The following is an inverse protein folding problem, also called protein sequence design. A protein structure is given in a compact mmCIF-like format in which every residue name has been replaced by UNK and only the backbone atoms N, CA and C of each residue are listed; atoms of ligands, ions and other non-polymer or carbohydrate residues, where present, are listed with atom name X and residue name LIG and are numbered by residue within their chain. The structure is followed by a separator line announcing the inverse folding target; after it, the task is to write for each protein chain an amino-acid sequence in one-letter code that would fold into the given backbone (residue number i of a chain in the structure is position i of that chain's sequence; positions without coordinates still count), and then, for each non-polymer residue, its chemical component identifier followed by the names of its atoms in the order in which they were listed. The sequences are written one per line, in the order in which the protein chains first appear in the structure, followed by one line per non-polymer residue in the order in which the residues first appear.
data_IF_666070860674
#
_entry.id   IF_666070860674
#
_cell.length_a   1.000
_cell.length_b   1.000
_cell.length_c   1.000
_cell.angle_alpha   90.00
_cell.angle_beta   90.00
_cell.angle_gamma   90.00
#
_symmetry.space_group_name_H-M   'P 1'
#
loop_
_entity.id
_entity.type
_entity.pdbx_description
1 polymer ?
#
# COMPACT_ATOMS: atom_id res chain seq x y z
N UNK A 1 -11.07 -20.70 -8.68
CA UNK A 1 -11.45 -19.19 -8.61
C UNK A 1 -10.98 -18.85 -9.70
N UNK A 2 -12.11 -17.48 -10.32
CA UNK A 2 -11.66 -16.47 -11.09
C UNK A 2 -11.36 -15.31 -10.38
N UNK A 3 -9.94 -14.34 -10.57
CA UNK A 3 -10.03 -13.42 -9.90
C UNK A 3 -11.21 -12.42 -9.44
N UNK A 4 -11.33 -11.46 -8.59
CA UNK A 4 -11.76 -10.28 -8.79
C UNK A 4 -11.44 -9.24 -9.46
N UNK A 5 -11.82 -8.59 -10.51
CA UNK A 5 -11.24 -7.34 -11.30
C UNK A 5 -11.08 -6.39 -10.38
N UNK A 6 -9.83 -6.04 -9.64
CA UNK A 6 -9.73 -4.68 -9.30
C UNK A 6 -7.90 -4.62 -8.60
N UNK A 7 -7.50 -3.25 -8.62
CA UNK A 7 -6.70 -3.04 -8.19
C UNK A 7 -5.84 -2.41 -6.54
N UNK A 8 -5.07 -3.45 -6.06
CA UNK A 8 -5.22 -3.03 -4.45
C UNK A 8 -3.33 -2.47 -4.61
N UNK A 9 -3.41 -1.17 -3.75
CA UNK A 9 -2.41 -0.44 -2.99
C UNK A 9 -2.12 -0.76 -1.89
N UNK A 10 -1.24 -1.60 -1.20
CA UNK A 10 -1.37 -1.72 0.36
C UNK A 10 0.24 -1.64 1.16
N UNK A 11 -0.08 -0.55 1.66
CA UNK A 11 1.26 0.17 2.54
C UNK A 11 0.88 0.51 4.02
N UNK A 12 2.26 -0.37 4.39
CA UNK A 12 2.87 -0.97 5.81
C UNK A 12 4.71 -0.77 5.83
N UNK A 13 4.84 -0.20 6.94
CA UNK A 13 6.40 -0.35 7.07
C UNK A 13 6.63 -1.48 7.72
N UNK A 14 6.56 -2.26 7.99
CA UNK A 14 6.53 -3.88 7.91
C UNK A 14 6.62 -4.58 6.42
N UNK A 15 7.52 -4.85 6.53
CA UNK A 15 7.83 -5.93 5.24
C UNK A 15 7.17 -7.33 5.28
N UNK A 16 6.85 -7.67 6.51
CA UNK A 16 6.39 -9.11 6.82
C UNK A 16 4.91 -9.07 6.65
N UNK A 17 4.66 -7.68 7.20
CA UNK A 17 3.07 -7.45 6.94
C UNK A 17 2.58 -7.49 5.55
N UNK A 18 3.38 -6.57 4.53
CA UNK A 18 2.91 -6.54 3.17
C UNK A 18 3.47 -8.02 2.72
N UNK A 19 4.07 -8.97 2.85
CA UNK A 19 4.54 -9.84 2.24
C UNK A 19 3.48 -10.90 2.49
N UNK A 20 2.86 -10.63 3.54
CA UNK A 20 1.59 -11.19 3.86
C UNK A 20 0.26 -11.61 3.39
N UNK A 21 0.12 -10.46 3.57
CA UNK A 21 -0.82 -9.61 2.70
C UNK A 21 -1.03 -9.21 1.38
N UNK A 22 -0.14 -9.60 0.76
CA UNK A 22 0.14 -9.67 -0.60
C UNK A 22 0.04 -11.28 -1.12
N UNK A 23 0.56 -12.31 -0.39
CA UNK A 23 0.32 -13.70 -0.56
C UNK A 23 -0.95 -13.82 -0.62
N UNK A 24 -2.06 -13.75 0.45
CA UNK A 24 -3.06 -13.60 0.42
C UNK A 24 -4.04 -13.17 -0.48
N UNK A 25 -3.67 -11.61 -0.78
CA UNK A 25 -4.80 -10.85 -1.51
C UNK A 25 -4.56 -11.03 -3.04
N UNK A 26 -3.46 -11.57 -3.40
CA UNK A 26 -2.89 -12.19 -5.24
C UNK A 26 -3.70 -13.14 -5.42
N UNK A 27 -4.17 -14.03 -4.33
CA UNK A 27 -5.26 -15.29 -4.81
C UNK A 27 -6.66 -14.78 -5.13
N UNK A 28 -7.62 -13.32 -4.56
CA UNK A 28 -8.22 -12.96 -4.60
C UNK A 28 -8.45 -11.95 -5.88
N UNK A 29 -7.60 -11.17 -5.34
CA UNK A 29 -7.39 -9.68 -6.68
C UNK A 29 -6.64 -10.45 -7.92
N UNK A 30 -6.61 -9.38 -9.24
CA UNK A 30 -6.34 -9.52 -10.55
C UNK A 30 -4.64 -8.83 -9.86
N UNK A 31 -4.65 -7.36 -9.60
CA UNK A 31 -3.48 -6.79 -9.41
C UNK A 31 -3.19 -6.40 -7.65
N UNK A 32 -2.12 -6.53 -7.49
CA UNK A 32 -2.19 -6.42 -5.73
C UNK A 32 -0.36 -6.05 -6.07
N UNK A 33 -0.54 -4.64 -5.18
CA UNK A 33 0.69 -3.66 -5.18
C UNK A 33 1.03 -3.73 -3.53
N UNK A 34 2.08 -3.42 -3.64
CA UNK A 34 2.71 -3.05 -2.00
C UNK A 34 3.81 -2.04 -2.39
N UNK A 35 3.79 -1.19 -0.96
CA UNK A 35 4.74 -0.18 -0.44
C UNK A 35 4.97 -0.18 0.58
N UNK A 36 6.38 0.24 1.06
CA UNK A 36 6.99 -0.02 2.38
C UNK A 36 7.29 2.09 2.74
N UNK A 37 6.99 2.58 1.18
CA UNK A 37 7.06 4.17 1.90
C UNK A 37 5.73 4.70 1.43
N UNK A 38 5.12 5.43 2.35
CA UNK A 38 3.83 5.75 2.04
C UNK A 38 3.97 7.09 1.11
N UNK A 39 5.21 7.45 1.47
CA UNK A 39 5.54 9.25 0.50
C UNK A 39 5.79 8.61 -0.81
N UNK A 40 5.87 7.55 -1.58
CA UNK A 40 5.44 7.17 -2.94
C UNK A 40 4.21 6.53 -3.15
N UNK A 41 3.08 7.12 -2.10
CA UNK A 41 1.28 7.28 -2.48
C UNK A 41 1.01 8.39 -3.66
N UNK A 42 1.74 9.34 -3.85
CA UNK A 42 0.96 10.19 -4.55
C UNK A 42 1.89 10.19 -6.59
N UNK A 43 3.25 9.23 -6.39
CA UNK A 43 3.84 8.99 -7.88
C UNK A 43 3.28 7.93 -7.95
N UNK A 44 2.51 7.04 -7.10
CA UNK A 44 1.90 5.06 -7.52
C UNK A 44 0.51 5.85 -7.96
N UNK A 45 0.20 6.75 -7.46
CA UNK A 45 -1.90 7.11 -7.74
C UNK A 45 -1.37 7.95 -9.27
N UNK A 46 -0.05 8.41 -9.61
CA UNK A 46 -0.44 9.41 -11.07
C UNK A 46 -0.35 7.93 -11.93
N UNK A 47 0.64 6.91 -11.61
CA UNK A 47 0.90 5.99 -12.48
C UNK A 47 -0.25 4.83 -12.81
N UNK A 48 -1.12 4.99 -11.73
CA UNK A 48 -2.17 4.24 -11.69
C UNK A 48 -3.11 4.14 -11.11
N UNK A 49 -4.48 3.85 -11.15
CA UNK A 49 -5.70 3.57 -10.17
C UNK A 49 -5.43 2.95 -10.33
N UNK A 50 -5.80 2.76 -8.55
CA UNK A 50 -6.10 1.73 -7.41
C UNK A 50 -7.92 1.83 -7.29
N UNK A 51 -8.45 0.78 -7.06
CA UNK A 51 -9.95 0.22 -6.32
C UNK A 51 -10.56 0.31 -4.86
N UNK A 52 -8.84 0.20 -3.84
CA UNK A 52 -8.71 0.15 -2.84
C UNK A 52 -7.47 0.33 -2.48
N UNK A 53 -7.03 1.19 -1.39
CA UNK A 53 -5.76 1.87 -0.69
C UNK A 53 -6.14 1.26 0.50
N UNK A 54 -5.11 0.03 1.21
CA UNK A 54 -4.77 0.00 2.78
C UNK A 54 -3.92 0.21 3.16
N UNK A 55 -3.79 1.21 3.95
CA UNK A 55 -2.84 2.29 4.89
C UNK A 55 -2.77 1.81 6.39
N UNK A 56 -1.95 1.68 7.01
CA UNK A 56 -1.56 1.36 7.68
C UNK A 56 -1.45 2.52 8.73
N UNK A 57 -2.23 2.67 10.17
CA UNK A 57 -2.65 4.02 10.65
C UNK A 57 -1.58 4.53 11.74
N UNK A 58 -0.27 4.17 11.62
CA UNK A 58 1.27 4.07 12.11
C UNK A 58 1.45 5.68 11.04
N UNK A 59 1.12 6.07 9.82
CA UNK A 59 1.34 6.94 8.90
C UNK A 59 0.78 8.15 9.68
N UNK A 60 1.24 8.67 10.23
CA UNK A 60 1.00 10.39 10.72
C UNK A 60 2.28 11.08 9.74
N UNK A 61 1.08 11.62 9.03
CA UNK A 61 1.23 12.79 7.99
C UNK A 61 1.96 14.18 8.69
N UNK A 62 3.03 14.31 8.75
CA UNK A 62 3.79 15.30 9.28
C UNK A 62 4.74 15.05 10.11
N UNK A 63 5.36 13.42 10.48
CA UNK A 63 6.22 13.75 12.02
C UNK A 63 7.62 13.31 11.08
N UNK A 64 8.44 13.53 9.85
CA UNK A 64 9.73 13.40 9.42
C UNK A 64 10.25 14.30 9.10
N UNK A 65 9.61 15.97 9.31
CA UNK A 65 10.37 17.62 9.60
C UNK A 65 11.19 17.50 11.17
N UNK A 66 12.08 16.69 10.67
CA UNK A 66 13.19 16.72 12.01
C UNK A 66 13.32 18.52 12.01
N UNK A 67 12.80 19.57 11.89
CA UNK A 67 13.36 20.92 12.22
C UNK A 67 12.39 21.33 13.13
N UNK A 68 12.41 20.93 14.50
CA UNK A 68 11.50 21.69 15.77
C UNK A 68 12.40 21.00 16.64
N UNK A 69 13.85 21.13 16.94
CA UNK A 69 14.19 20.89 18.47
C UNK A 69 16.07 21.57 18.10
#
# INVERSE_FOLDING_TARGET
MVKTPASILIVDDDPGILTASQMFLKQLFTIVQVETDPGKIPGLLNEQKFDVILLDMNFTLGKNDGTEG
#
